data_IF_591470096501
#
_entry.id   IF_591470096501
#
_cell.length_a   1.000
_cell.length_b   1.000
_cell.length_c   1.000
_cell.angle_alpha   90.00
_cell.angle_beta   90.00
_cell.angle_gamma   90.00
#
_symmetry.space_group_name_H-M   'P 1'
#
loop_
_entity.id
_entity.type
_entity.pdbx_description
1 polymer ?
#
# COMPACT_ATOMS: atom_id res chain seq x y z
N UNK A 1 -17.18 5.87 19.16
CA UNK A 1 -16.17 4.70 19.43
C UNK A 1 -17.20 3.55 19.20
N UNK A 2 -18.14 3.40 19.20
CA UNK A 2 -19.54 2.30 18.49
C UNK A 2 -19.26 2.09 16.91
N UNK A 3 -19.51 3.30 16.45
CA UNK A 3 -19.12 3.12 14.52
C UNK A 3 -17.61 2.90 14.30
N UNK A 4 -16.82 3.48 14.71
CA UNK A 4 -15.48 2.55 14.64
C UNK A 4 -15.48 1.58 14.73
N UNK A 5 -15.65 0.71 16.09
CA UNK A 5 -15.71 -0.97 16.03
C UNK A 5 -16.70 -1.16 15.24
N UNK A 6 -18.00 -0.98 14.94
CA UNK A 6 -18.62 -1.28 13.73
C UNK A 6 -17.99 -1.88 12.45
N UNK A 7 -17.39 -0.81 11.82
CA UNK A 7 -16.88 -0.73 10.42
C UNK A 7 -15.54 -1.54 10.13
N UNK A 8 -15.02 -1.81 11.96
CA UNK A 8 -13.63 -2.85 11.46
C UNK A 8 -14.35 -3.88 11.52
N UNK A 9 -15.15 -4.79 12.41
CA UNK A 9 -16.12 -5.54 12.20
C UNK A 9 -16.49 -5.88 10.93
N UNK A 10 -17.55 -5.00 9.90
CA UNK A 10 -17.96 -5.13 8.84
C UNK A 10 -16.56 -5.52 7.86
N UNK A 11 -15.77 -4.52 8.05
CA UNK A 11 -14.71 -4.52 6.78
C UNK A 11 -14.05 -5.90 7.58
N UNK A 12 -13.77 -6.48 8.35
CA UNK A 12 -13.11 -7.79 8.43
C UNK A 12 -14.00 -8.90 8.31
N UNK A 13 -15.07 -9.06 8.35
CA UNK A 13 -15.81 -10.26 8.16
C UNK A 13 -16.30 -10.36 6.38
N UNK A 14 -15.79 -9.10 5.77
CA UNK A 14 -15.80 -9.08 4.18
C UNK A 14 -14.17 -9.65 3.50
N UNK A 15 -13.22 -8.84 4.41
CA UNK A 15 -12.02 -9.16 4.04
C UNK A 15 -11.41 -10.12 3.92
N UNK A 16 -11.71 -10.92 5.11
CA UNK A 16 -11.08 -12.38 5.97
C UNK A 16 -11.77 -13.36 4.83
N UNK A 17 -13.05 -13.37 4.40
CA UNK A 17 -13.63 -14.40 3.44
C UNK A 17 -13.05 -14.11 2.15
N UNK A 18 -12.92 -13.40 1.56
CA UNK A 18 -11.88 -12.75 0.30
C UNK A 18 -10.72 -12.94 0.39
N UNK A 19 -9.72 -12.87 1.69
CA UNK A 19 -8.24 -13.31 1.46
C UNK A 19 -8.23 -14.61 1.22
N UNK A 20 -9.14 -15.15 2.68
CA UNK A 20 -9.03 -16.87 2.21
C UNK A 20 -9.33 -17.26 1.22
N UNK A 21 -10.01 -16.93 0.27
CA UNK A 21 -10.80 -17.92 -1.06
C UNK A 21 -9.44 -17.32 -1.67
N UNK A 22 -9.01 -16.37 -2.03
CA UNK A 22 -8.08 -15.95 -3.19
C UNK A 22 -8.64 -16.19 -4.55
N UNK A 23 -7.58 -16.21 -5.29
CA UNK A 23 -8.30 -16.26 -6.40
C UNK A 23 -8.84 -15.43 -7.58
N UNK A 24 -9.87 -15.23 -8.52
CA UNK A 24 -10.00 -13.87 -8.97
C UNK A 24 -11.38 -13.09 -8.28
N UNK A 25 -12.15 -14.09 -7.09
CA UNK A 25 -12.44 -13.08 -6.22
C UNK A 25 -11.44 -11.93 -5.49
N UNK A 26 -10.36 -12.43 -5.38
CA UNK A 26 -9.54 -11.36 -4.18
C UNK A 26 -8.89 -10.53 -5.58
N UNK A 27 -8.82 -10.91 -6.62
CA UNK A 27 -8.23 -10.60 -7.96
C UNK A 27 -9.22 -8.87 -8.13
N UNK A 28 -10.61 -9.63 -8.41
CA UNK A 28 -11.55 -8.40 -8.34
C UNK A 28 -11.39 -7.39 -7.28
N UNK A 29 -11.70 -7.69 -6.44
CA UNK A 29 -11.64 -7.29 -4.99
C UNK A 29 -10.21 -6.26 -4.58
N UNK A 30 -9.11 -6.65 -4.91
CA UNK A 30 -7.95 -5.67 -4.85
C UNK A 30 -7.82 -4.58 -6.16
N UNK A 31 -8.71 -5.18 -7.27
CA UNK A 31 -9.17 -3.65 -8.25
C UNK A 31 -9.84 -2.88 -7.70
N UNK A 32 -10.64 -3.15 -7.21
CA UNK A 32 -12.11 -1.96 -6.62
C UNK A 32 -11.42 -1.62 -5.61
N UNK A 33 -10.48 -2.17 -4.31
CA UNK A 33 -9.46 -1.18 -3.21
C UNK A 33 -8.79 -0.04 -3.94
N UNK A 34 -8.02 -0.87 -5.41
CA UNK A 34 -7.12 -0.15 -5.69
C UNK A 34 -7.98 1.00 -6.70
N UNK A 35 -8.80 0.66 -7.34
CA UNK A 35 -9.46 1.97 -8.07
C UNK A 35 -10.28 3.23 -6.98
N UNK A 36 -10.52 2.52 -5.61
CA UNK A 36 -11.06 3.66 -4.57
C UNK A 36 -9.39 4.50 -3.98
N UNK A 37 -8.16 3.51 -3.55
CA UNK A 37 -7.53 4.74 -3.45
C UNK A 37 -6.83 4.92 -4.63
N UNK A 38 -6.89 5.03 -5.62
CA UNK A 38 -6.79 5.67 -6.73
C UNK A 38 -7.91 7.27 -6.66
N UNK A 39 -9.00 7.02 -6.35
CA UNK A 39 -9.57 7.80 -6.32
C UNK A 39 -9.64 8.73 -5.32
N UNK A 40 -9.19 8.45 -4.16
CA UNK A 40 -8.66 8.83 -3.04
C UNK A 40 -7.54 9.80 -3.19
N UNK A 41 -6.52 9.61 -4.27
CA UNK A 41 -5.06 9.99 -3.98
C UNK A 41 -5.36 11.08 -4.72
N UNK A 42 -6.24 11.00 -5.89
CA UNK A 42 -6.68 11.88 -7.05
C UNK A 42 -7.04 12.97 -6.60
N UNK A 43 -8.27 12.73 -5.90
CA UNK A 43 -8.84 13.68 -5.27
C UNK A 43 -8.41 14.76 -3.86
N UNK A 44 -7.44 14.63 -3.15
CA UNK A 44 -6.35 15.33 -3.03
C UNK A 44 -5.51 16.33 -3.60
N UNK A 45 -5.35 15.76 -4.77
CA UNK A 45 -4.63 17.00 -6.12
C UNK A 45 -6.05 17.49 -6.92
N UNK A 46 -7.23 17.39 -6.07
CA UNK A 46 -8.33 17.68 -7.17
C UNK A 46 -8.78 17.42 -8.53
N UNK A 47 -7.92 16.41 -8.97
CA UNK A 47 -8.19 15.99 -9.88
C UNK A 47 -9.36 14.94 -9.78
N UNK A 48 -10.60 14.90 -10.73
CA UNK A 48 -12.23 14.40 -10.76
C UNK A 48 -11.74 13.54 -11.33
N UNK A 49 -11.94 11.90 -10.50
CA UNK A 49 -11.84 10.56 -11.02
C UNK A 49 -12.67 9.96 -12.41
N UNK A 50 -13.99 10.96 -13.05
CA UNK A 50 -14.55 10.99 -13.80
C UNK A 50 -13.96 11.86 -15.27
N UNK A 51 -12.69 12.79 -14.74
CA UNK A 51 -12.45 13.32 -15.82
C UNK A 51 -11.42 12.93 -16.56
N UNK A 52 -10.69 13.80 -17.47
CA UNK A 52 -10.42 12.76 -18.95
C UNK A 52 -8.92 11.86 -17.77
N UNK A 53 -8.05 12.74 -17.35
CA UNK A 53 -6.55 12.59 -16.73
C UNK A 53 -7.25 11.71 -15.57
N UNK A 54 -8.19 11.40 -14.65
CA UNK A 54 -8.85 10.11 -14.38
C UNK A 54 -9.04 9.14 -14.84
N UNK A 55 -9.82 9.24 -15.73
CA UNK A 55 -10.29 7.79 -16.47
C UNK A 55 -9.15 7.13 -16.82
N UNK A 56 -8.37 7.86 -17.61
CA UNK A 56 -7.02 7.11 -18.23
C UNK A 56 -6.06 7.01 -17.12
N UNK A 57 -6.11 7.18 -16.13
CA UNK A 57 -5.02 6.76 -14.74
C UNK A 57 -6.14 5.51 -14.41
N UNK A 58 -7.53 5.56 -14.09
CA UNK A 58 -8.28 4.16 -13.57
C UNK A 58 -7.99 3.26 -14.76
N UNK A 59 -7.85 3.13 -16.19
CA UNK A 59 -7.58 2.23 -17.16
C UNK A 59 -5.74 1.94 -17.49
N UNK A 60 -5.04 2.74 -16.93
CA UNK A 60 -3.65 2.45 -16.67
C UNK A 60 -3.68 1.90 -15.52
N UNK A 61 -4.53 1.88 -13.75
CA UNK A 61 -3.77 1.29 -12.56
C UNK A 61 -4.88 -0.19 -13.32
N UNK A 62 -5.89 -0.36 -14.08
CA UNK A 62 -6.44 -2.11 -14.14
C UNK A 62 -5.54 -2.37 -15.00
N UNK A 63 -4.59 -2.26 -15.90
CA UNK A 63 -3.79 -2.34 -16.55
C UNK A 63 -2.53 -2.96 -16.25
N UNK A 64 -1.91 -1.99 -15.11
CA UNK A 64 -1.03 -2.39 -14.71
C UNK A 64 -1.28 -3.40 -13.25
N UNK A 65 -2.70 -3.34 -12.97
CA UNK A 65 -3.29 -4.52 -11.87
C UNK A 65 -3.42 -6.38 -12.52
N UNK A 66 -2.98 -6.28 -14.07
CA UNK A 66 -3.03 -7.92 -14.93
C UNK A 66 -2.14 -8.55 -14.03
N UNK A 67 -2.46 -9.60 -13.93
CA UNK A 67 -2.17 -11.09 -13.03
C UNK A 67 -0.68 -11.22 -13.66
N UNK A 68 0.54 -11.30 -13.28
CA UNK A 68 1.90 -11.85 -14.08
C UNK A 68 1.84 -13.48 -14.18
N UNK A 69 0.98 -13.68 -13.95
CA UNK A 69 1.15 -15.40 -13.75
C UNK A 69 0.31 -15.89 -15.58
N UNK A 70 -0.44 -14.65 -16.03
CA UNK A 70 -1.18 -15.19 -17.14
C UNK A 70 -0.51 -15.08 -18.41
N UNK A 71 1.21 -14.54 -18.13
CA UNK A 71 2.50 -14.83 -19.35
C UNK A 71 3.20 -13.62 -19.15
N UNK A 72 4.21 -13.38 -20.09
CA UNK A 72 5.21 -12.70 -19.96
C UNK A 72 4.58 -11.34 -21.32
N UNK A 73 3.70 -11.77 -21.71
CA UNK A 73 2.71 -10.89 -22.26
C UNK A 73 2.59 -9.41 -21.65
N UNK A 74 1.99 -9.75 -20.26
CA UNK A 74 1.63 -9.15 -19.07
C UNK A 74 2.79 -7.99 -18.95
N UNK A 75 3.80 -8.23 -18.81
CA UNK A 75 4.64 -7.07 -18.08
C UNK A 75 5.05 -6.24 -19.89
N UNK A 76 4.72 -6.86 -20.82
CA UNK A 76 5.05 -6.10 -22.08
C UNK A 76 4.21 -5.11 -22.24
N UNK A 77 2.74 -5.25 -21.85
CA UNK A 77 1.69 -4.40 -21.92
C UNK A 77 1.84 -3.48 -20.76
N UNK A 78 1.65 -4.19 -19.46
CA UNK A 78 1.81 -2.76 -18.52
C UNK A 78 3.08 -1.74 -18.95
N UNK A 79 4.08 -2.29 -19.49
CA UNK A 79 5.21 -1.13 -19.35
C UNK A 79 4.58 -0.28 -20.91
N UNK A 80 4.47 -0.80 -21.70
CA UNK A 80 3.60 -0.30 -23.13
C UNK A 80 2.42 0.89 -22.31
N UNK A 81 1.42 0.26 -21.75
CA UNK A 81 0.64 1.37 -20.94
C UNK A 81 0.46 2.49 -20.03
N UNK A 82 1.89 2.58 -19.49
CA UNK A 82 3.02 3.23 -19.02
C UNK A 82 3.29 4.39 -19.56
N UNK A 83 3.98 3.51 -20.62
CA UNK A 83 4.26 5.04 -21.81
C UNK A 83 3.57 5.67 -22.34
N UNK A 84 2.31 4.63 -22.91
CA UNK A 84 0.97 5.39 -23.60
C UNK A 84 0.18 5.88 -22.57
N UNK A 85 -0.04 5.74 -21.18
CA UNK A 85 -0.49 6.86 -20.18
C UNK A 85 0.52 8.29 -20.44
N UNK A 86 1.49 8.30 -20.30
CA UNK A 86 2.11 9.22 -20.00
C UNK A 86 2.36 9.86 -21.35
N UNK A 87 2.33 9.28 -22.80
CA UNK A 87 2.12 10.81 -23.59
C UNK A 87 0.82 10.90 -24.10
N UNK A 88 -0.34 10.27 -23.54
CA UNK A 88 -2.08 10.66 -23.33
C UNK A 88 -1.73 11.66 -22.31
N UNK A 89 -1.63 12.07 -21.27
CA UNK A 89 -1.76 12.57 -20.33
C UNK A 89 -0.91 13.87 -20.17
N UNK A 90 0.20 13.91 -20.92
CA UNK A 90 1.26 14.84 -21.23
C UNK A 90 0.50 15.26 -22.29
N UNK A 91 0.17 15.16 -23.26
CA UNK A 91 -0.55 15.68 -24.63
C UNK A 91 -1.66 16.28 -24.12
N UNK A 92 -2.14 15.83 -22.94
CA UNK A 92 -3.56 16.57 -22.08
C UNK A 92 -3.57 17.65 -21.79
N UNK A 93 -2.03 18.33 -20.75
CA UNK A 93 -1.51 19.36 -20.71
C UNK A 93 -1.85 20.51 -21.65
N UNK A 94 -1.39 20.21 -23.08
CA UNK A 94 -1.28 21.27 -24.06
C UNK A 94 -2.48 21.06 -24.51
N UNK A 95 -3.38 19.84 -24.37
CA UNK A 95 -4.91 20.08 -25.18
C UNK A 95 -6.18 21.45 -24.05
N UNK A 96 -5.56 20.74 -22.91
CA UNK A 96 -6.22 21.99 -21.62
C UNK A 96 -5.66 23.11 -21.54
N UNK A 97 -4.47 23.86 -22.44
CA UNK A 97 -4.07 24.69 -22.68
C UNK A 97 -3.27 25.19 -20.62
N UNK A 98 -2.48 24.29 -20.63
CA UNK A 98 -1.99 24.01 -19.15
C UNK A 98 -3.00 24.51 -18.05
N UNK A 99 -4.41 24.23 -18.03
CA UNK A 99 -5.51 23.84 -16.79
C UNK A 99 -4.69 22.92 -15.89
N UNK A 100 -4.71 21.92 -16.89
CA UNK A 100 -3.61 20.26 -16.41
C UNK A 100 -2.39 20.80 -16.39
N UNK A 101 -1.68 20.88 -15.36
CA UNK A 101 -0.20 21.05 -15.44
C UNK A 101 0.47 19.86 -15.46
N UNK A 102 1.92 19.99 -15.75
CA UNK A 102 2.75 18.90 -16.22
C UNK A 102 2.72 17.77 -14.55
N UNK A 103 2.72 19.05 -13.14
CA UNK A 103 2.79 18.16 -11.88
C UNK A 103 1.65 17.72 -12.21
N UNK A 104 0.14 17.98 -12.40
CA UNK A 104 -0.97 16.88 -12.16
C UNK A 104 -0.48 15.90 -12.83
N UNK A 105 0.06 15.87 -14.29
CA UNK A 105 0.21 15.12 -14.82
C UNK A 105 1.06 14.04 -14.61
N UNK A 106 2.46 14.24 -14.11
CA UNK A 106 3.37 13.70 -12.79
C UNK A 106 2.34 12.98 -11.77
N UNK A 107 1.86 13.75 -10.85
CA UNK A 107 0.71 13.50 -9.90
C UNK A 107 0.00 11.95 -10.27
N UNK A 108 -0.59 12.17 -11.57
CA UNK A 108 -1.63 10.93 -11.54
C UNK A 108 -0.86 9.59 -12.14
N UNK A 109 0.51 10.13 -12.85
CA UNK A 109 1.08 8.50 -13.04
C UNK A 109 2.13 7.69 -12.05
N UNK A 110 2.30 8.81 -10.92
CA UNK A 110 2.85 8.77 -9.51
C UNK A 110 2.15 7.82 -8.45
N UNK A 111 0.60 8.19 -9.08
CA UNK A 111 0.02 7.73 -7.93
C UNK A 111 -0.89 6.34 -8.87
N UNK A 112 -1.13 5.93 -9.94
CA UNK A 112 -0.95 5.01 -10.79
C UNK A 112 0.30 3.88 -10.19
N UNK A 113 1.46 4.52 -10.72
CA UNK A 113 2.23 3.39 -10.29
C UNK A 113 2.30 3.14 -8.58
N UNK A 114 2.22 4.02 -7.62
CA UNK A 114 2.32 3.94 -6.41
C UNK A 114 0.95 2.48 -6.01
N UNK A 115 -0.18 2.86 -6.63
CA UNK A 115 -1.80 2.43 -5.80
C UNK A 115 -1.31 1.08 -6.79
N UNK A 116 -1.23 0.86 -7.64
CA UNK A 116 -1.22 -0.27 -8.91
C UNK A 116 -0.13 -1.19 -8.25
N UNK A 117 1.31 -0.76 -8.65
CA UNK A 117 2.34 -1.84 -8.04
C UNK A 117 1.55 -2.33 -6.42
N UNK A 118 1.50 -1.67 -5.27
CA UNK A 118 1.26 -1.74 -4.03
C UNK A 118 -0.19 -3.19 -4.33
N UNK A 119 -1.21 -2.49 -4.76
CA UNK A 119 -2.60 -3.69 -5.21
C UNK A 119 -2.02 -4.90 -5.90
N UNK A 120 -1.55 -4.75 -7.03
CA UNK A 120 -1.23 -5.56 -7.98
C UNK A 120 -0.02 -7.01 -6.93
N UNK A 121 0.71 -6.24 -5.95
CA UNK A 121 1.32 -7.24 -5.49
C UNK A 121 0.86 -7.88 -4.22
N UNK A 122 -0.23 -7.13 -3.63
CA UNK A 122 -1.34 -7.68 -2.60
C UNK A 122 -1.75 -8.95 -3.17
N UNK A 123 -2.41 -8.96 -4.65
CA UNK A 123 -2.54 -10.33 -5.30
C UNK A 123 -1.84 -11.13 -5.39
N UNK A 124 -0.57 -10.79 -6.18
CA UNK A 124 0.39 -11.59 -6.44
C UNK A 124 1.03 -12.25 -4.94
N UNK A 125 1.07 -11.72 -4.02
CA UNK A 125 1.71 -12.17 -2.40
C UNK A 125 0.53 -13.63 -2.28
N UNK A 126 -0.59 -13.17 -2.25
CA UNK A 126 -1.52 -14.32 -1.91
C UNK A 126 -1.29 -15.34 -2.62
N UNK A 127 -1.47 -15.31 -3.76
CA UNK A 127 -1.22 -16.29 -5.06
C UNK A 127 -0.48 -17.20 -5.24
N UNK A 128 0.91 -16.71 -4.53
CA UNK A 128 1.92 -17.51 -3.96
C UNK A 128 2.12 -18.51 -2.54
N UNK A 129 0.92 -17.56 -1.88
CA UNK A 129 0.88 -18.40 -0.48
C UNK A 129 0.30 -17.24 0.40
N UNK A 130 -0.77 -18.35 1.17
CA UNK A 130 -1.80 -17.53 1.95
C UNK A 130 -0.65 -17.16 3.34
N UNK A 131 0.63 -18.23 3.71
CA UNK A 131 1.62 -17.55 4.71
C UNK A 131 1.85 -16.62 4.59
N UNK A 132 2.63 -16.00 2.85
CA UNK A 132 3.48 -14.88 2.67
C UNK A 132 2.60 -14.05 3.08
N UNK A 133 1.25 -13.44 2.77
CA UNK A 133 0.34 -12.44 3.17
C UNK A 133 -0.06 -12.35 4.24
N UNK A 134 -0.08 -13.74 5.01
CA UNK A 134 -0.31 -13.32 6.92
C UNK A 134 0.96 -12.86 7.27
N UNK A 135 2.30 -13.05 6.80
CA UNK A 135 3.58 -12.77 7.39
C UNK A 135 3.34 -11.46 6.81
N UNK A 136 3.24 -10.62 6.14
CA UNK A 136 3.17 -9.29 5.31
C UNK A 136 2.27 -8.57 6.46
N UNK A 137 0.97 -9.46 6.82
CA UNK A 137 -0.06 -8.35 7.77
C UNK A 137 0.06 -8.60 9.55
N UNK A 138 1.38 -9.74 9.61
CA UNK A 138 1.66 -9.57 11.10
C UNK A 138 2.84 -8.81 11.17
N UNK A 139 3.70 -8.71 10.19
CA UNK A 139 5.07 -7.65 10.48
C UNK A 139 4.20 -5.91 10.24
N UNK A 140 3.55 -5.52 9.93
CA UNK A 140 3.11 -4.44 9.83
C UNK A 140 2.31 -4.70 11.13
N UNK A 141 1.30 -5.05 11.56
CA UNK A 141 0.66 -5.30 12.86
C UNK A 141 1.10 -4.82 13.88
N UNK A 142 2.08 -5.96 14.47
CA UNK A 142 3.25 -5.90 15.15
C UNK A 142 4.71 -4.92 15.56
N UNK A 143 4.79 -4.32 13.79
CA UNK A 143 5.58 -2.98 14.05
C UNK A 143 4.89 -1.94 14.69
N UNK A 144 3.85 -1.46 13.85
CA UNK A 144 2.70 -0.69 14.42
C UNK A 144 2.43 -0.73 16.14
N UNK A 145 2.41 -1.71 16.34
CA UNK A 145 2.13 -2.36 17.55
C UNK A 145 2.98 -2.03 18.92
N UNK A 146 4.07 -2.54 17.92
CA UNK A 146 5.73 -1.90 18.92
C UNK A 146 5.93 -0.70 19.15
N UNK A 147 5.83 0.12 17.53
CA UNK A 147 5.93 1.13 17.50
C UNK A 147 4.69 2.29 18.56
N UNK A 148 3.81 1.82 18.80
CA UNK A 148 2.60 2.62 19.48
C UNK A 148 3.65 2.58 20.85
N UNK A 149 3.46 0.83 21.51
CA UNK A 149 3.78 0.92 22.95
C UNK A 149 5.12 1.58 23.35
N UNK A 150 6.30 1.13 22.69
CA UNK A 150 7.39 2.14 22.84
C UNK A 150 7.27 3.65 22.77
N UNK A 151 7.29 4.08 21.80
CA UNK A 151 6.87 5.34 21.86
C UNK A 151 5.84 6.03 22.82
N UNK A 152 5.07 5.12 23.42
CA UNK A 152 4.07 5.55 24.56
C UNK A 152 4.90 5.93 25.55
N UNK A 153 5.54 4.19 26.07
CA UNK A 153 6.31 4.11 27.40
C UNK A 153 7.43 4.92 27.15
N UNK A 154 8.27 4.83 26.06
CA UNK A 154 9.81 4.99 26.32
C UNK A 154 10.15 6.67 25.15
N UNK A 155 9.04 7.32 24.66
CA UNK A 155 9.30 8.37 23.41
C UNK A 155 9.58 9.31 24.07
N UNK A 156 10.82 10.18 23.68
CA UNK A 156 11.43 11.29 24.03
C UNK A 156 11.80 12.06 22.33
N UNK A 157 12.05 11.62 22.28
CA UNK A 157 12.74 12.32 20.53
C UNK A 157 11.47 11.82 19.58
N UNK A 158 10.72 13.37 19.10
CA UNK A 158 10.21 12.75 17.70
C UNK A 158 10.70 12.46 16.50
N UNK A 159 10.32 11.79 15.44
CA UNK A 159 11.12 10.94 14.51
C UNK A 159 10.58 12.43 13.20
N UNK A 160 9.93 12.65 13.22
CA UNK A 160 9.11 13.55 12.00
C UNK A 160 7.83 14.19 12.26
N UNK A 161 8.25 16.04 13.34
CA UNK A 161 7.06 16.20 13.79
C UNK A 161 6.37 17.07 12.48
N UNK A 162 6.46 17.42 11.73
CA UNK A 162 5.84 18.16 10.47
C UNK A 162 5.12 17.21 9.47
N UNK A 163 5.67 15.97 9.80
CA UNK A 163 4.69 14.66 8.71
C UNK A 163 3.92 13.72 9.73
N UNK A 164 4.56 13.27 11.03
CA UNK A 164 3.52 12.97 11.67
C UNK A 164 4.42 13.23 13.12
N UNK A 165 3.28 14.06 13.75
CA UNK A 165 3.79 14.72 15.29
C UNK A 165 4.08 13.80 16.55
N UNK A 166 3.12 12.40 16.26
CA UNK A 166 2.94 11.65 17.07
C UNK A 166 4.19 10.77 17.37
N UNK A 167 4.83 10.10 15.93
CA UNK A 167 5.60 9.50 16.15
C UNK A 167 6.65 9.85 16.31
N UNK A 168 7.88 8.76 17.16
CA UNK A 168 9.17 8.87 17.90
C UNK A 168 10.19 7.62 17.81
N UNK A 169 11.30 8.03 17.74
CA UNK A 169 12.23 7.42 17.38
C UNK A 169 12.74 6.28 17.99
N UNK A 170 12.41 6.30 19.34
CA UNK A 170 12.23 4.99 20.61
C UNK A 170 10.79 3.87 19.70
N UNK A 171 9.47 4.99 19.68
CA UNK A 171 9.43 3.70 18.92
C UNK A 171 9.30 3.29 17.56
N UNK A 172 9.80 3.96 16.28
CA UNK A 172 10.39 3.74 15.38
C UNK A 172 11.07 2.34 15.60
N UNK A 173 12.34 2.30 16.51
CA UNK A 173 13.46 1.26 16.67
C UNK A 173 12.45 0.16 17.67
N UNK A 174 11.67 0.27 18.64
CA UNK A 174 10.84 -1.05 19.03
C UNK A 174 9.49 -1.29 18.26
N UNK A 175 9.25 -0.92 17.64
CA UNK A 175 8.40 -1.45 16.24
C UNK A 175 9.43 -2.54 15.55
N UNK A 176 10.43 -2.33 14.97
CA UNK A 176 11.73 -3.11 14.05
C UNK A 176 11.75 -3.87 15.12
N UNK A 177 12.53 -4.04 16.49
CA UNK A 177 11.88 -5.32 17.45
C UNK A 177 10.95 -6.46 17.55
N UNK A 178 10.07 -5.52 17.81
CA UNK A 178 8.53 -6.38 18.04
C UNK A 178 8.53 -7.40 16.61
N UNK A 179 8.73 -6.72 15.06
CA UNK A 179 8.42 -7.19 13.98
C UNK A 179 9.58 -8.42 13.86
N UNK A 180 10.53 -8.85 14.73
CA UNK A 180 11.33 -10.29 14.96
C UNK A 180 10.34 -11.17 15.40
N UNK A 181 9.56 -10.71 16.40
CA UNK A 181 8.61 -11.71 16.93
C UNK A 181 8.11 -13.13 15.71
N UNK A 182 7.66 -12.11 14.56
CA UNK A 182 6.86 -12.93 13.63
C UNK A 182 7.39 -13.99 12.71
N UNK A 183 8.96 -13.72 12.45
CA UNK A 183 9.58 -15.04 11.84
C UNK A 183 9.73 -16.25 12.81
N UNK A 184 10.16 -15.75 13.56
CA UNK A 184 10.54 -16.27 14.81
C UNK A 184 9.30 -17.93 15.12
N UNK A 185 8.10 -16.63 15.77
CA UNK A 185 6.76 -17.47 15.59
C UNK A 185 6.03 -18.25 14.56
N UNK A 186 6.60 -17.86 13.19
CA UNK A 186 5.96 -18.25 12.09
C UNK A 186 6.60 -19.96 11.18
N UNK A 187 8.30 -19.73 11.67
CA UNK A 187 8.83 -21.02 11.53
C UNK A 187 8.22 -21.94 12.39
N UNK A 188 7.83 -22.45 13.09
CA UNK A 188 7.20 -23.13 13.78
C UNK A 188 5.71 -23.89 13.00
N UNK A 189 5.28 -22.96 12.26
CA UNK A 189 4.27 -23.55 10.98
C UNK A 189 5.14 -23.70 9.45
N UNK A 190 5.66 -22.77 9.41
CA UNK A 190 5.90 -22.82 7.65
C UNK A 190 7.43 -22.74 7.60
N UNK A 191 7.57 -23.76 6.69
CA UNK A 191 9.24 -23.78 5.99
C UNK A 191 9.45 -22.64 4.92
N UNK A 192 10.23 -21.49 5.46
CA UNK A 192 10.34 -20.48 3.96
C UNK A 192 11.50 -21.00 2.85
N UNK A 193 12.15 -21.86 3.53
CA UNK A 193 13.54 -22.51 2.34
C UNK A 193 14.42 -21.18 2.61
N UNK A 194 14.55 -20.53 3.36
CA UNK A 194 15.56 -19.76 3.86
C UNK A 194 16.23 -19.72 5.18
N UNK A 195 17.63 -19.41 5.08
CA UNK A 195 18.24 -19.18 6.49
C UNK A 195 17.46 -18.36 7.24
N UNK A 196 17.58 -18.65 8.75
CA UNK A 196 16.85 -17.81 9.86
C UNK A 196 17.42 -16.43 9.78
N UNK A 197 18.53 -16.29 9.98
CA UNK A 197 19.45 -15.03 9.73
C UNK A 197 18.91 -14.10 8.66
N UNK A 198 18.85 -14.57 7.37
CA UNK A 198 18.47 -13.77 6.03
C UNK A 198 17.20 -13.17 6.41
N UNK A 199 16.07 -14.62 6.95
CA UNK A 199 14.83 -14.25 6.91
C UNK A 199 14.44 -13.03 8.15
N UNK A 200 15.12 -12.95 9.41
CA UNK A 200 14.94 -11.86 10.30
C UNK A 200 15.70 -10.43 9.50
N UNK A 201 16.68 -10.47 8.91
CA UNK A 201 17.23 -9.42 8.14
C UNK A 201 16.03 -8.64 6.99
N UNK A 202 15.31 -10.11 6.22
CA UNK A 202 14.25 -9.49 5.36
C UNK A 202 13.26 -9.03 6.47
N UNK A 203 12.84 -9.40 7.29
CA UNK A 203 11.56 -8.72 8.57
C UNK A 203 12.26 -7.32 8.81
N UNK A 204 13.42 -7.37 9.18
CA UNK A 204 13.68 -6.03 9.71
C UNK A 204 13.58 -4.82 8.34
N UNK A 205 14.30 -5.14 7.19
CA UNK A 205 13.95 -4.86 5.99
C UNK A 205 12.75 -4.15 5.60
N UNK A 206 11.80 -5.39 5.73
CA UNK A 206 9.95 -5.08 5.71
C UNK A 206 9.38 -4.09 6.37
N UNK A 207 9.70 -4.38 7.90
CA UNK A 207 9.38 -3.82 8.90
C UNK A 207 9.56 -2.17 8.86
N UNK A 208 11.28 -1.33 8.00
CA UNK A 208 11.60 -0.20 7.97
C UNK A 208 10.48 0.34 6.87
N UNK A 209 10.51 -0.74 5.67
CA UNK A 209 9.77 0.28 4.89
C UNK A 209 7.84 0.09 4.70
N UNK A 210 8.02 -0.75 5.65
CA UNK A 210 6.64 -0.41 6.18
C UNK A 210 6.33 0.64 7.27
N UNK A 211 7.05 1.43 8.15
CA UNK A 211 6.64 2.44 8.72
C UNK A 211 7.29 3.60 7.84
N UNK A 212 8.15 3.51 6.64
CA UNK A 212 8.35 4.47 5.77
C UNK A 212 7.10 4.89 4.78
N UNK A 213 6.19 3.45 4.75
CA UNK A 213 4.68 3.94 3.72
C UNK A 213 3.63 4.69 4.26
N UNK A 214 3.43 4.43 5.49
CA UNK A 214 3.07 4.87 6.43
C UNK A 214 3.32 6.68 6.57
N UNK A 215 4.96 6.63 6.89
CA UNK A 215 5.28 8.56 6.67
C UNK A 215 5.01 8.81 5.31
N UNK A 216 5.37 8.18 3.88
CA UNK A 216 4.72 8.54 2.44
C UNK A 216 3.50 9.17 3.01
N UNK A 217 2.49 8.12 3.09
CA UNK A 217 0.99 8.54 3.10
C UNK A 217 0.97 9.70 4.25
N UNK A 218 1.27 9.59 4.99
CA UNK A 218 1.63 10.97 6.24
C UNK A 218 1.54 12.66 5.68
N UNK A 219 2.88 12.19 4.54
CA UNK A 219 3.73 13.17 4.03
C UNK A 219 2.67 13.90 2.92
N UNK A 220 2.08 13.01 1.91
CA UNK A 220 0.96 13.25 1.09
C UNK A 220 -0.30 14.03 1.60
N UNK A 221 -0.57 13.67 2.83
CA UNK A 221 -1.49 14.04 3.18
C UNK A 221 -1.13 15.64 3.92
N UNK A 222 -0.09 16.06 4.36
CA UNK A 222 0.10 17.05 5.08
C UNK A 222 0.59 18.12 4.00
N UNK A 223 1.09 17.57 2.87
CA UNK A 223 1.10 18.45 1.47
C UNK A 223 -0.03 19.21 0.78
N UNK A 224 -1.26 17.74 0.64
CA UNK A 224 -2.66 18.40 0.76
C UNK A 224 -3.48 19.13 1.31
N UNK A 225 -3.24 19.36 2.80
CA UNK A 225 -3.43 20.32 3.66
C UNK A 225 -4.48 19.12 4.25
N UNK A 226 -4.69 17.58 4.15
CA UNK A 226 -5.95 16.95 4.11
C UNK A 226 -5.19 15.79 5.49
N UNK A 227 -6.53 15.10 6.68
CA UNK A 227 -6.10 14.54 7.45
C UNK A 227 -6.29 12.89 7.23
N UNK A 228 -7.26 12.86 6.38
CA UNK A 228 -7.36 11.05 5.61
C UNK A 228 -7.76 11.41 4.80
N UNK A 229 -6.86 10.25 4.31
CA UNK A 229 -7.08 9.98 2.20
C UNK A 229 -8.67 10.15 1.70
N UNK A 230 -9.40 9.62 2.93
CA UNK A 230 -11.08 9.47 2.20
C UNK A 230 -12.07 9.45 3.27
N UNK A 231 -12.97 9.08 2.75
CA UNK A 231 -14.20 8.64 4.07
C UNK A 231 -15.13 7.87 3.86
N UNK A 232 -14.23 6.73 2.92
CA UNK A 232 -15.36 5.26 2.72
C UNK A 232 -15.58 4.34 3.67
N UNK A 233 -14.68 4.46 4.76
CA UNK A 233 -14.71 3.92 6.26
C UNK A 233 -15.03 4.84 7.34
N UNK A 234 -16.19 4.64 7.83
CA UNK A 234 -16.79 5.79 8.82
C UNK A 234 -16.12 5.42 10.03
N UNK A 235 -15.16 6.84 10.34
CA UNK A 235 -14.15 6.28 11.63
C UNK A 235 -12.68 5.99 11.18
N UNK A 236 -12.82 5.39 10.19
CA UNK A 236 -11.08 5.26 9.75
C UNK A 236 -10.41 5.43 9.05
N UNK A 237 -11.21 6.34 8.26
CA UNK A 237 -10.66 7.34 7.02
C UNK A 237 -10.93 6.45 5.73
N UNK A 238 -9.87 6.33 4.94
CA UNK A 238 -10.18 5.68 3.42
C UNK A 238 -9.62 4.76 3.48
N UNK A 239 -9.49 3.77 2.32
CA UNK A 239 -8.99 2.47 1.68
C UNK A 239 -7.10 2.99 1.77
N UNK A 240 -6.56 4.05 1.15
CA UNK A 240 -5.02 4.04 0.96
C UNK A 240 -4.62 4.36 2.36
N UNK A 241 -5.59 4.83 3.67
CA UNK A 241 -5.17 5.00 5.12
C UNK A 241 -4.79 3.33 5.69
N UNK A 242 -5.72 2.63 5.03
CA UNK A 242 -5.35 1.61 5.53
C UNK A 242 -4.19 0.19 4.83
N UNK A 243 -3.82 0.54 3.57
CA UNK A 243 -2.64 -0.08 2.86
C UNK A 243 -1.79 0.94 2.87
N UNK A 244 -1.34 2.05 3.43
CA UNK A 244 -0.18 2.79 3.32
C UNK A 244 1.27 2.28 3.53
N UNK A 245 1.14 1.37 4.71
CA UNK A 245 2.45 0.45 4.93
C UNK A 245 2.50 -0.69 3.95
N UNK A 246 1.53 -1.41 3.17
CA UNK A 246 1.70 -2.46 2.35
C UNK A 246 2.14 -2.23 1.31
N UNK A 247 1.41 -0.63 1.01
CA UNK A 247 2.15 -0.14 -0.95
C UNK A 247 3.74 -0.75 -0.82
N UNK A 248 4.39 -0.33 0.14
CA UNK A 248 5.82 -1.14 0.66
C UNK A 248 6.06 -2.31 0.84
N UNK A 249 5.63 -2.62 1.94
CA UNK A 249 5.91 -3.69 2.43
C UNK A 249 5.79 -5.61 1.71
N UNK A 250 4.38 -4.81 0.72
CA UNK A 250 3.94 -6.47 -0.29
C UNK A 250 5.37 -6.41 -1.90
N UNK A 251 5.55 -5.17 -2.26
CA UNK A 251 6.45 -5.02 -3.58
C UNK A 251 7.68 -5.71 -2.89
N UNK A 252 7.93 -5.49 -1.66
CA UNK A 252 9.68 -5.88 -1.29
C UNK A 252 9.44 -6.90 -0.94
N UNK A 253 8.09 -7.60 -0.50
CA UNK A 253 8.38 -9.31 0.53
C UNK A 253 8.58 -10.16 -1.19
N UNK A 254 7.95 -9.77 -2.17
CA UNK A 254 7.82 -10.62 -3.26
C UNK A 254 9.11 -10.57 -4.20
N UNK A 255 9.79 -9.65 -4.07
CA UNK A 255 11.30 -9.13 -4.59
C UNK A 255 12.40 -10.00 -3.50
N UNK A 256 12.25 -9.69 -2.04
CA UNK A 256 13.39 -10.14 -1.17
C UNK A 256 12.88 -11.82 -0.75
N UNK A 257 12.04 -12.54 -0.93
CA UNK A 257 11.27 -13.85 -0.16
C UNK A 257 10.84 -14.75 -1.46
N UNK A 258 9.75 -14.25 -2.21
CA UNK A 258 9.50 -14.88 -2.80
C UNK A 258 10.37 -15.27 -4.00
N UNK A 259 11.00 -14.38 -4.80
CA UNK A 259 11.59 -13.93 -6.22
C UNK A 259 12.83 -14.63 -5.92
N UNK A 260 13.20 -14.79 -4.37
CA UNK A 260 14.62 -15.36 -4.43
C UNK A 260 14.87 -16.59 -4.22
#
# INVERSE_FOLDING_TARGET
MKVRTLTAIIALIVFLPILLKGGLVLMIFANILALIALKELLNMNMIKFVSVPGSISAVGLIIIMLPQHAGAWVQVIQLKSLIAMSFIVLSYTVLSKNRFSFMDAAFCLMSVAYVGIGFMFFYETRSEGLHYILYAFLIVWLTDTGAYLFGKMMGKHKLWPVISPNKTIEGFIGGLFCSLIVPLAMLYFVDFNMNVWILLGVTLILSLFGQLGDLVESGFKRHFGVKDSGRILPGHGGILDRFDSFMFVLPLLNILLIQS
#
